data_IF_099658992630
#
_entry.id   IF_099658992630
#
_cell.length_a   1.000
_cell.length_b   1.000
_cell.length_c   1.000
_cell.angle_alpha   90.00
_cell.angle_beta   90.00
_cell.angle_gamma   90.00
#
_symmetry.space_group_name_H-M   'P 1'
#
loop_
_entity.id
_entity.type
_entity.pdbx_description
1 polymer ?
#
# COMPACT_ATOMS: atom_id res chain seq x y z
N UNK A 1 27.48 -8.76 38.63
CA UNK A 1 26.63 -9.75 39.76
C UNK A 1 25.63 -8.37 40.15
N UNK A 2 24.44 -8.38 39.45
CA UNK A 2 23.06 -8.45 39.86
C UNK A 2 22.28 -8.25 38.38
N UNK A 3 21.50 -9.39 37.91
CA UNK A 3 20.86 -9.48 36.76
C UNK A 3 19.44 -9.31 37.97
N UNK A 4 18.50 -8.40 37.43
CA UNK A 4 16.92 -8.23 37.48
C UNK A 4 16.67 -8.14 36.38
N UNK A 5 15.80 -9.80 36.27
CA UNK A 5 14.62 -10.41 35.37
C UNK A 5 13.22 -9.80 35.70
N UNK A 6 13.28 -9.21 34.50
CA UNK A 6 11.68 -8.46 34.44
C UNK A 6 11.18 -9.30 33.51
N UNK A 7 9.97 -9.92 34.24
CA UNK A 7 9.12 -11.04 33.36
C UNK A 7 7.53 -10.20 33.76
N UNK A 8 7.47 -9.46 32.52
CA UNK A 8 6.24 -9.18 32.17
C UNK A 8 5.63 -9.48 31.18
N UNK A 9 4.80 -10.81 31.90
CA UNK A 9 3.39 -11.11 31.05
C UNK A 9 2.70 -10.17 29.85
N UNK A 10 2.63 -10.33 28.75
CA UNK A 10 1.85 -9.96 27.71
C UNK A 10 0.33 -10.42 27.73
N UNK A 11 -0.76 -10.13 28.13
CA UNK A 11 -2.02 -10.58 27.81
C UNK A 11 -2.34 -10.08 26.87
N UNK A 12 -2.90 -10.62 25.71
CA UNK A 12 -3.15 -9.93 24.63
C UNK A 12 -5.10 -9.83 25.20
N UNK A 13 -5.31 -9.09 24.33
CA UNK A 13 -6.97 -7.98 24.73
C UNK A 13 -7.84 -8.44 23.77
N UNK A 14 -8.22 -9.43 22.73
CA UNK A 14 -8.85 -10.05 21.64
C UNK A 14 -9.38 -11.42 21.87
N UNK A 15 -10.08 -11.78 21.88
CA UNK A 15 -11.02 -12.77 21.90
C UNK A 15 -11.43 -13.38 20.59
N UNK A 16 -11.12 -14.26 19.72
CA UNK A 16 -11.06 -14.86 18.24
C UNK A 16 -12.33 -14.68 18.07
N UNK A 17 -12.24 -13.94 16.47
CA UNK A 17 -14.13 -13.92 16.16
C UNK A 17 -14.45 -14.98 15.14
N UNK A 18 -15.38 -15.32 15.73
CA UNK A 18 -16.16 -16.44 15.25
C UNK A 18 -16.05 -16.29 13.47
N UNK A 19 -15.56 -17.28 12.52
CA UNK A 19 -15.68 -17.43 11.23
C UNK A 19 -17.01 -17.70 10.55
N UNK A 20 -18.11 -16.51 10.10
CA UNK A 20 -19.29 -16.93 9.59
C UNK A 20 -19.05 -18.53 8.83
N UNK A 21 -19.81 -19.63 8.45
CA UNK A 21 -19.80 -20.37 7.14
C UNK A 21 -20.03 -19.67 6.22
N UNK A 22 -18.84 -19.89 5.07
CA UNK A 22 -18.99 -19.35 3.85
C UNK A 22 -20.86 -19.48 2.73
N UNK A 23 -21.46 -18.82 2.60
CA UNK A 23 -22.85 -18.83 2.16
C UNK A 23 -22.57 -19.88 0.51
N UNK A 24 -22.24 -21.79 0.65
CA UNK A 24 -21.96 -21.95 -0.58
C UNK A 24 -23.32 -21.76 -1.79
N UNK A 25 -23.25 -20.55 -2.09
CA UNK A 25 -24.54 -20.68 -3.71
C UNK A 25 -24.34 -21.39 -4.61
N UNK A 26 -25.43 -22.15 -4.99
CA UNK A 26 -25.73 -23.41 -6.32
C UNK A 26 -25.49 -22.51 -7.33
N UNK A 27 -24.97 -23.13 -8.42
CA UNK A 27 -24.75 -22.82 -9.36
C UNK A 27 -26.02 -21.70 -10.22
N UNK A 28 -25.78 -21.25 -11.42
CA UNK A 28 -26.65 -20.46 -12.48
C UNK A 28 -25.59 -20.79 -13.74
N UNK A 29 -26.03 -21.35 -14.31
CA UNK A 29 -25.36 -20.99 -15.90
C UNK A 29 -25.26 -19.96 -16.38
N UNK A 30 -24.18 -19.43 -16.90
CA UNK A 30 -23.95 -18.59 -18.07
C UNK A 30 -23.26 -19.24 -19.14
N UNK A 31 -24.45 -19.41 -19.88
CA UNK A 31 -24.27 -19.73 -21.47
C UNK A 31 -23.80 -18.52 -22.64
N UNK A 32 -23.31 -18.68 -23.50
CA UNK A 32 -22.86 -18.05 -25.07
C UNK A 32 -23.88 -16.43 -24.48
N UNK A 33 -22.64 -15.67 -25.11
CA UNK A 33 -22.85 -14.48 -25.96
C UNK A 33 -21.20 -14.02 -26.19
N UNK A 34 -21.06 -14.73 -27.85
CA UNK A 34 -19.66 -14.26 -28.68
C UNK A 34 -19.71 -12.19 -28.78
N UNK A 35 -18.74 -11.99 -28.21
CA UNK A 35 -18.74 -10.49 -28.19
C UNK A 35 -17.34 -10.36 -30.08
N UNK A 36 -18.17 -9.19 -30.49
CA UNK A 36 -17.22 -8.99 -31.75
C UNK A 36 -15.86 -8.77 -31.54
N UNK A 37 -14.99 -9.19 -32.63
CA UNK A 37 -13.30 -8.36 -32.36
C UNK A 37 -12.97 -7.55 -32.41
N UNK A 38 -12.24 -6.82 -31.20
CA UNK A 38 -11.48 -5.83 -31.80
C UNK A 38 -9.80 -6.10 -31.67
N UNK A 39 -9.74 -6.31 -33.09
CA UNK A 39 -8.03 -6.22 -33.35
C UNK A 39 -7.34 -5.12 -32.71
N UNK A 40 -6.22 -5.49 -31.94
CA UNK A 40 -5.14 -3.97 -31.48
C UNK A 40 -4.05 -5.39 -31.84
N UNK A 41 -3.38 -5.35 -33.17
CA UNK A 41 -2.38 -5.77 -33.77
C UNK A 41 -1.01 -5.27 -32.48
N UNK A 42 -0.88 -6.43 -31.87
CA UNK A 42 1.00 -6.10 -31.27
C UNK A 42 2.02 -6.94 -32.02
N UNK A 43 2.86 -6.26 -32.03
CA UNK A 43 4.17 -6.91 -32.82
C UNK A 43 4.79 -7.87 -31.76
N UNK A 44 4.47 -8.96 -32.11
CA UNK A 44 5.27 -10.26 -31.61
C UNK A 44 7.10 -10.52 -31.55
N UNK A 45 7.54 -9.92 -30.80
CA UNK A 45 9.15 -10.00 -30.69
C UNK A 45 9.35 -11.14 -29.27
N UNK A 46 8.69 -12.01 -28.81
CA UNK A 46 9.81 -12.82 -27.73
C UNK A 46 10.40 -14.21 -28.01
N UNK A 47 11.87 -14.10 -28.16
CA UNK A 47 12.32 -15.59 -28.42
C UNK A 47 11.65 -16.89 -27.58
N UNK A 48 12.03 -17.82 -27.64
CA UNK A 48 11.96 -19.00 -27.16
C UNK A 48 12.97 -19.21 -26.00
N UNK A 49 11.85 -19.65 -24.83
CA UNK A 49 13.28 -20.11 -24.05
C UNK A 49 12.23 -21.58 -23.12
N UNK A 50 12.76 -22.73 -23.93
CA UNK A 50 12.07 -24.19 -22.92
C UNK A 50 11.57 -24.45 -22.08
N UNK A 51 10.68 -24.53 -21.67
CA UNK A 51 10.14 -25.31 -20.56
C UNK A 51 9.80 -26.75 -20.62
N UNK A 52 11.09 -27.46 -19.76
CA UNK A 52 10.57 -29.08 -19.77
C UNK A 52 9.32 -29.45 -18.85
N UNK A 53 8.88 -30.33 -18.99
CA UNK A 53 7.99 -30.90 -18.58
C UNK A 53 8.46 -31.39 -17.23
N UNK A 54 7.48 -31.72 -16.02
CA UNK A 54 8.00 -32.44 -14.83
C UNK A 54 6.91 -32.88 -14.05
N UNK A 55 6.39 -34.04 -14.60
CA UNK A 55 4.98 -34.63 -14.10
C UNK A 55 5.52 -35.27 -12.61
N UNK A 56 5.03 -34.66 -11.21
CA UNK A 56 4.92 -35.89 -10.31
C UNK A 56 3.14 -35.56 -9.19
N UNK A 57 3.08 -36.60 -9.83
CA UNK A 57 1.25 -37.19 -9.22
C UNK A 57 1.55 -37.41 -7.75
N UNK A 58 0.54 -37.15 -6.67
CA UNK A 58 0.70 -37.55 -5.75
C UNK A 58 -0.76 -37.28 -4.93
N UNK A 59 -1.22 -38.49 -4.95
CA UNK A 59 -3.03 -39.22 -3.98
C UNK A 59 -2.49 -39.97 -2.88
N UNK A 60 -2.97 -38.62 -2.09
CA UNK A 60 -3.31 -39.71 -0.55
C UNK A 60 -4.80 -39.36 -0.55
N UNK A 61 -5.72 -40.21 0.13
CA UNK A 61 -6.65 -40.78 0.20
C UNK A 61 -6.86 -41.26 1.58
N UNK A 62 -7.21 -40.34 2.65
CA UNK A 62 -7.50 -40.96 3.86
C UNK A 62 -9.35 -40.43 4.20
N UNK A 63 -9.82 -42.09 3.91
CA UNK A 63 -11.30 -41.41 5.01
C UNK A 63 -11.45 -41.53 6.54
N UNK A 64 -12.49 -40.96 6.71
CA UNK A 64 -12.69 -41.06 8.38
C UNK A 64 -14.57 -40.65 8.45
N UNK A 65 -15.46 -42.13 8.54
CA UNK A 65 -16.60 -41.77 9.09
C UNK A 65 -16.36 -41.95 10.15
N UNK A 66 -17.40 -41.08 11.25
CA UNK A 66 -17.86 -40.83 12.60
C UNK A 66 -19.18 -40.46 12.72
N UNK A 67 -19.87 -41.15 12.81
CA UNK A 67 -21.37 -40.40 12.77
C UNK A 67 -21.57 -40.05 14.30
N UNK A 68 -22.73 -39.08 14.49
CA UNK A 68 -23.50 -39.33 15.39
C UNK A 68 -25.18 -38.39 15.60
N UNK A 69 -25.99 -39.74 15.65
CA UNK A 69 -26.97 -38.97 15.40
C UNK A 69 -27.79 -38.48 16.74
N UNK A 70 -28.70 -37.17 16.68
CA UNK A 70 -28.55 -36.66 17.90
C UNK A 70 -30.08 -35.66 17.76
N UNK A 71 -31.15 -36.20 17.65
CA UNK A 71 -32.42 -35.96 17.97
C UNK A 71 -33.02 -34.71 17.87
N UNK A 72 -34.28 -35.08 17.15
CA UNK A 72 -35.24 -34.13 17.42
C UNK A 72 -35.76 -33.59 18.43
N UNK A 73 -36.24 -32.40 17.82
CA UNK A 73 -36.57 -31.01 19.13
C UNK A 73 -38.08 -30.17 18.31
N UNK A 74 -38.71 -30.54 17.27
CA UNK A 74 -39.39 -29.58 16.71
C UNK A 74 -40.25 -29.11 18.20
N UNK A 75 -40.41 -27.51 18.49
CA UNK A 75 -40.73 -26.73 19.09
C UNK A 75 -41.82 -25.43 18.68
N UNK A 76 -42.67 -25.67 18.32
CA UNK A 76 -43.84 -24.56 17.98
C UNK A 76 -42.93 -23.19 18.29
N UNK A 77 -43.07 -21.98 17.66
CA UNK A 77 -43.67 -20.89 18.18
C UNK A 77 -43.67 -19.86 16.50
N UNK A 78 -44.90 -20.20 16.02
CA UNK A 78 -45.33 -19.54 15.22
C UNK A 78 -45.86 -17.97 16.02
N UNK A 79 -44.94 -16.99 16.05
CA UNK A 79 -44.91 -15.76 16.78
C UNK A 79 -44.86 -14.60 15.79
N UNK A 80 -45.94 -14.61 15.21
CA UNK A 80 -45.95 -13.21 14.49
C UNK A 80 -45.19 -12.35 13.95
N UNK A 81 -44.53 -12.38 13.08
CA UNK A 81 -43.44 -11.34 12.15
C UNK A 81 -44.00 -10.29 11.74
N UNK A 82 -45.05 -9.25 12.41
CA UNK A 82 -45.10 -8.03 11.89
C UNK A 82 -43.77 -7.24 11.58
N UNK A 83 -44.38 -7.31 9.48
CA UNK A 83 -43.31 -6.21 9.10
C UNK A 83 -43.27 -5.05 9.79
N UNK A 84 -42.18 -4.96 10.78
CA UNK A 84 -41.87 -3.46 11.66
C UNK A 84 -41.42 -3.19 10.21
N UNK A 85 -41.71 -1.83 9.79
CA UNK A 85 -41.88 -0.77 8.56
C UNK A 85 -40.76 -0.24 9.17
N UNK A 86 -39.14 -1.08 8.67
CA UNK A 86 -37.98 -0.31 9.33
C UNK A 86 -38.03 1.17 8.58
N UNK A 87 -38.11 1.92 9.09
CA UNK A 87 -37.92 3.52 8.24
C UNK A 87 -36.52 3.25 7.79
N UNK A 88 -35.87 4.07 6.84
CA UNK A 88 -34.74 3.76 6.40
C UNK A 88 -33.99 4.54 7.21
N UNK A 89 -32.81 4.17 8.44
CA UNK A 89 -32.11 4.49 8.78
C UNK A 89 -31.22 5.47 7.97
N UNK A 90 -31.45 7.01 7.97
CA UNK A 90 -30.34 8.08 7.47
C UNK A 90 -28.92 7.53 8.33
N UNK A 91 -28.03 6.84 7.47
CA UNK A 91 -26.65 6.42 8.18
C UNK A 91 -25.99 7.57 8.47
N UNK A 92 -26.48 8.75 8.99
CA UNK A 92 -25.60 10.41 8.75
C UNK A 92 -23.96 10.36 9.31
N UNK A 93 -23.64 9.04 9.11
CA UNK A 93 -22.17 8.67 9.82
C UNK A 93 -21.28 9.37 8.88
N UNK A 94 -21.03 9.72 7.57
CA UNK A 94 -20.11 10.41 7.19
C UNK A 94 -19.23 11.75 7.70
N UNK A 95 -18.51 11.62 9.00
CA UNK A 95 -17.91 12.98 9.71
C UNK A 95 -17.41 13.81 8.58
N UNK A 96 -17.40 15.34 8.52
CA UNK A 96 -17.02 15.63 7.71
C UNK A 96 -14.99 15.71 7.72
N UNK A 97 -14.81 15.55 6.39
CA UNK A 97 -13.05 15.70 6.12
C UNK A 97 -12.45 16.35 7.65
N UNK A 98 -12.42 17.52 7.99
CA UNK A 98 -12.58 18.51 8.82
C UNK A 98 -12.65 18.22 10.18
N UNK A 99 -13.21 16.91 10.74
CA UNK A 99 -13.30 16.34 12.11
C UNK A 99 -12.11 15.04 11.76
N UNK A 100 -12.54 14.64 10.71
CA UNK A 100 -11.44 13.00 11.14
C UNK A 100 -10.18 13.51 10.45
N UNK A 101 -9.85 14.91 10.15
CA UNK A 101 -8.35 15.51 10.68
C UNK A 101 -7.81 15.64 11.84
N UNK A 102 -9.02 16.38 12.33
CA UNK A 102 -8.56 16.69 13.86
C UNK A 102 -8.62 15.67 14.68
N UNK A 103 -9.48 14.37 14.27
CA UNK A 103 -9.03 13.25 14.73
C UNK A 103 -7.57 12.49 14.58
N UNK A 104 -7.69 12.46 13.78
CA UNK A 104 -6.15 11.76 12.85
C UNK A 104 -4.73 12.66 13.68
N UNK A 105 -5.02 13.78 13.63
CA UNK A 105 -4.08 14.75 14.28
C UNK A 105 -3.78 14.62 15.82
N UNK A 106 -4.78 14.29 16.39
CA UNK A 106 -5.02 14.44 17.76
C UNK A 106 -4.17 13.07 18.41
N UNK A 107 -3.74 11.93 18.20
CA UNK A 107 -2.72 11.14 18.78
C UNK A 107 -1.01 11.31 17.69
N UNK A 108 -1.06 12.63 17.41
CA UNK A 108 0.36 12.91 16.91
C UNK A 108 0.99 13.74 17.92
N UNK A 109 2.28 12.82 18.18
CA UNK A 109 3.32 13.64 19.06
C UNK A 109 3.88 15.03 18.36
N UNK A 110 3.65 15.57 17.21
CA UNK A 110 4.47 16.93 17.00
C UNK A 110 3.49 17.41 16.27
N UNK A 111 3.87 18.51 15.84
CA UNK A 111 3.00 19.29 14.87
C UNK A 111 4.05 20.47 13.69
N UNK A 112 4.62 19.68 12.81
CA UNK A 112 5.42 19.73 12.04
C UNK A 112 4.72 21.28 11.49
N UNK A 113 5.54 22.55 11.03
CA UNK A 113 5.59 23.32 10.27
C UNK A 113 6.50 23.48 9.07
N UNK A 114 7.27 22.61 9.09
CA UNK A 114 8.63 22.66 8.10
C UNK A 114 8.72 20.81 7.70
N UNK A 115 9.55 20.60 6.19
CA UNK A 115 9.66 19.42 6.60
C UNK A 115 11.06 18.95 6.82
N UNK A 116 11.33 17.98 7.39
CA UNK A 116 12.41 17.20 8.27
C UNK A 116 12.78 16.77 7.30
N UNK A 117 13.25 17.42 5.89
CA UNK A 117 13.55 17.19 4.39
C UNK A 117 15.38 17.47 4.44
N UNK A 118 15.96 16.66 3.31
CA UNK A 118 16.83 17.13 2.92
C UNK A 118 16.98 18.63 2.04
N UNK A 119 17.74 19.66 2.03
CA UNK A 119 18.28 20.67 1.45
C UNK A 119 18.06 20.81 -0.46
N UNK A 120 18.29 19.55 -1.20
CA UNK A 120 17.90 19.32 -2.55
C UNK A 120 17.32 18.49 -2.92
N UNK A 121 16.70 17.74 -3.98
CA UNK A 121 16.22 16.72 -5.02
C UNK A 121 17.16 16.25 -4.74
N UNK A 122 18.50 16.80 -5.26
CA UNK A 122 20.04 16.08 -6.01
C UNK A 122 20.44 15.19 -4.62
N UNK A 123 20.83 15.91 -3.78
CA UNK A 123 20.72 14.97 -2.61
C UNK A 123 20.05 13.83 -2.14
N UNK A 124 18.57 14.37 -2.05
CA UNK A 124 17.67 13.05 -2.18
C UNK A 124 17.62 11.99 -2.51
N UNK A 125 17.71 12.16 -3.87
CA UNK A 125 17.83 10.72 -4.66
C UNK A 125 19.28 10.28 -4.45
N UNK A 126 20.17 10.82 -4.50
CA UNK A 126 21.69 10.38 -4.38
C UNK A 126 21.52 9.49 -2.77
N UNK A 127 21.14 10.10 -1.65
CA UNK A 127 20.54 9.61 -0.25
C UNK A 127 20.27 8.13 -0.50
N UNK A 128 19.25 8.25 -1.57
CA UNK A 128 18.08 6.98 -1.80
C UNK A 128 18.72 6.11 -2.81
N UNK A 129 19.52 6.18 -3.44
CA UNK A 129 20.46 5.29 -4.00
C UNK A 129 21.31 4.70 -2.85
N UNK A 130 21.99 5.50 -2.53
CA UNK A 130 23.23 4.74 -1.29
C UNK A 130 22.44 3.97 -0.59
N UNK A 131 21.22 4.40 -0.05
CA UNK A 131 20.63 3.27 1.02
C UNK A 131 20.51 2.12 0.37
N UNK A 132 19.83 2.26 -1.24
CA UNK A 132 20.11 0.70 -1.59
C UNK A 132 21.23 0.58 -2.07
N UNK A 133 22.28 0.76 -2.31
CA UNK A 133 23.92 0.27 -2.24
C UNK A 133 24.18 -0.32 -1.19
N UNK A 134 24.20 -0.09 -0.19
CA UNK A 134 24.37 -0.25 1.05
C UNK A 134 23.51 -1.50 1.89
N UNK A 135 22.30 -1.51 0.74
CA UNK A 135 21.20 -2.43 1.61
C UNK A 135 20.71 -1.83 3.08
N UNK A 136 20.51 -0.35 2.78
CA UNK A 136 19.79 -0.04 4.59
C UNK A 136 18.66 0.39 4.61
N UNK A 137 17.82 -0.27 5.10
CA UNK A 137 16.57 0.29 5.05
C UNK A 137 16.29 1.34 6.16
N UNK A 138 17.21 1.56 7.07
CA UNK A 138 16.47 2.79 8.25
C UNK A 138 17.09 3.63 7.58
N UNK A 139 18.10 4.02 6.33
CA UNK A 139 18.25 5.11 5.94
C UNK A 139 17.10 5.77 4.88
N UNK A 140 15.85 5.03 4.93
CA UNK A 140 14.96 5.54 4.09
C UNK A 140 14.02 6.14 4.90
N UNK A 141 13.94 6.10 6.05
CA UNK A 141 12.94 6.43 6.58
C UNK A 141 12.65 7.81 7.03
N UNK A 142 13.93 8.29 7.00
CA UNK A 142 13.87 9.84 7.26
C UNK A 142 13.24 10.45 5.65
N UNK A 143 13.74 9.73 4.74
CA UNK A 143 13.54 10.50 3.54
C UNK A 143 12.08 10.24 2.84
N UNK A 144 11.33 9.65 3.16
CA UNK A 144 9.88 9.83 3.08
C UNK A 144 8.64 11.08 4.15
N UNK A 145 7.97 11.36 3.61
CA UNK A 145 6.69 12.14 4.73
C UNK A 145 6.60 11.21 5.60
N UNK A 146 6.55 11.52 6.78
CA UNK A 146 6.46 10.97 8.19
C UNK A 146 4.63 11.04 8.77
N UNK A 147 3.61 10.83 9.59
CA UNK A 147 2.79 10.91 9.81
C UNK A 147 1.94 12.13 10.41
N UNK A 148 3.29 12.53 10.80
CA UNK A 148 2.58 14.42 11.02
C UNK A 148 2.96 15.06 9.88
N UNK A 149 4.46 15.18 9.28
CA UNK A 149 3.88 15.82 7.82
C UNK A 149 3.18 15.64 7.33
N UNK A 150 3.06 14.35 6.90
CA UNK A 150 1.88 13.87 6.06
C UNK A 150 0.15 14.63 6.53
N UNK A 151 0.08 14.78 8.35
CA UNK A 151 -1.37 15.49 8.03
C UNK A 151 -1.37 16.66 8.69
N UNK A 152 -0.33 17.50 8.94
CA UNK A 152 -0.15 18.79 8.76
C UNK A 152 0.17 19.44 7.56
N UNK A 153 1.10 18.81 6.66
CA UNK A 153 1.72 19.77 5.54
C UNK A 153 1.20 18.90 4.23
N UNK A 154 0.98 17.85 3.68
CA UNK A 154 0.80 17.33 2.57
C UNK A 154 -0.99 17.50 2.47
N UNK A 155 -1.66 16.29 3.86
CA UNK A 155 -2.84 16.39 3.63
C UNK A 155 -3.69 17.47 3.18
N UNK A 156 -4.25 18.51 3.85
CA UNK A 156 -4.55 19.21 4.17
C UNK A 156 -4.89 20.38 2.07
N UNK A 157 -3.83 20.11 1.29
CA UNK A 157 -3.43 20.96 0.22
C UNK A 157 -3.83 20.10 -1.18
N UNK A 158 -3.37 18.54 -0.50
CA UNK A 158 -3.45 17.53 -1.61
C UNK A 158 -5.41 17.75 -2.43
N UNK A 159 -5.15 17.24 -3.57
CA UNK A 159 -6.15 17.56 -4.20
C UNK A 159 -7.43 15.96 -3.60
N UNK A 160 -6.65 15.13 -3.17
CA UNK A 160 -7.47 14.07 -2.56
C UNK A 160 -8.14 14.07 -1.67
N UNK A 161 -7.78 15.01 -0.63
CA UNK A 161 -8.61 15.50 0.22
C UNK A 161 -10.08 16.46 0.43
N UNK A 162 -9.96 17.31 -0.76
CA UNK A 162 -10.96 18.09 -1.43
C UNK A 162 -12.33 17.25 -2.03
N UNK A 163 -13.33 18.28 -2.42
CA UNK A 163 -14.34 17.78 -2.95
C UNK A 163 -13.70 17.24 -4.49
N UNK A 164 -13.83 16.56 -5.65
CA UNK A 164 -15.33 15.98 -5.16
C UNK A 164 -14.36 14.82 -3.87
N UNK A 165 -13.44 14.52 -3.89
CA UNK A 165 -13.06 13.04 -3.19
C UNK A 165 -13.05 13.23 -2.05
N UNK A 166 -12.77 14.42 -0.86
CA UNK A 166 -12.76 14.45 0.08
C UNK A 166 -12.26 13.02 1.15
N UNK A 167 -11.48 12.58 0.72
CA UNK A 167 -10.57 11.17 1.25
C UNK A 167 -10.66 10.72 2.52
N UNK A 168 -11.16 10.11 3.44
CA UNK A 168 -10.38 10.43 4.70
C UNK A 168 -9.07 10.53 5.07
N UNK A 169 -8.27 10.79 5.70
CA UNK A 169 -6.89 11.40 5.87
C UNK A 169 -6.44 9.65 6.50
N UNK A 170 -6.98 8.96 7.42
CA UNK A 170 -6.65 7.48 7.66
C UNK A 170 -6.58 6.77 6.73
N UNK A 171 -7.44 6.48 5.96
CA UNK A 171 -7.32 5.89 4.39
C UNK A 171 -6.35 6.25 3.92
N UNK A 172 -5.94 7.53 3.17
CA UNK A 172 -5.49 7.85 2.67
C UNK A 172 -3.55 7.94 3.26
N UNK A 173 -3.47 7.88 4.24
CA UNK A 173 -2.02 7.52 4.87
C UNK A 173 -1.73 5.98 4.94
N UNK A 174 -3.20 5.20 5.04
CA UNK A 174 -2.48 3.47 5.02
C UNK A 174 -2.68 3.15 3.43
N UNK A 175 -3.00 4.14 2.32
CA UNK A 175 -2.83 3.55 1.16
C UNK A 175 -1.55 4.20 0.67
N UNK A 176 -0.83 5.02 1.37
CA UNK A 176 0.63 5.44 1.46
C UNK A 176 1.59 4.72 1.68
N UNK A 177 1.36 4.22 3.37
CA UNK A 177 2.21 2.97 3.91
C UNK A 177 2.19 1.97 3.39
N UNK A 178 0.87 1.66 2.68
CA UNK A 178 0.74 0.26 1.64
C UNK A 178 1.68 0.31 0.43
N UNK A 179 1.67 1.34 -0.09
CA UNK A 179 2.26 1.74 -1.53
C UNK A 179 3.72 1.94 -0.53
N UNK A 180 4.39 2.68 -0.32
CA UNK A 180 5.59 2.67 0.46
C UNK A 180 6.44 1.20 0.88
N UNK A 181 5.87 0.35 1.95
CA UNK A 181 6.45 -1.02 2.32
C UNK A 181 6.77 -1.86 0.84
N UNK A 182 5.83 -1.87 -0.17
CA UNK A 182 5.50 -2.55 -1.33
C UNK A 182 6.59 -2.66 -2.42
N UNK A 183 6.82 -0.43 -2.24
CA UNK A 183 7.56 0.03 -3.41
C UNK A 183 9.09 -0.60 -2.61
N UNK A 184 9.24 0.14 -1.53
CA UNK A 184 10.76 -0.56 -0.48
C UNK A 184 11.29 -1.79 -0.87
N UNK A 185 10.35 -2.67 -0.89
CA UNK A 185 10.56 -4.49 -1.15
C UNK A 185 11.06 -4.54 -2.14
N UNK A 186 10.06 -4.05 -3.15
CA UNK A 186 10.81 -4.57 -4.48
C UNK A 186 11.97 -3.71 -4.94
N UNK A 187 12.37 -2.62 -4.46
CA UNK A 187 13.47 -2.17 -4.60
C UNK A 187 14.67 -2.67 -4.23
N UNK A 188 14.66 -3.16 -2.98
CA UNK A 188 15.72 -3.79 -2.05
C UNK A 188 16.32 -4.92 -2.63
N UNK A 189 15.09 -5.85 -3.20
CA UNK A 189 14.93 -6.95 -4.18
C UNK A 189 15.80 -6.81 -5.08
N UNK A 190 15.25 -6.14 -5.90
CA UNK A 190 16.19 -5.71 -7.49
C UNK A 190 17.38 -5.15 -7.20
N UNK A 191 17.75 -4.18 -6.38
CA UNK A 191 19.03 -3.25 -6.17
C UNK A 191 19.46 -3.81 -5.11
N UNK A 192 18.81 -4.07 -4.15
CA UNK A 192 19.37 -4.30 -2.73
C UNK A 192 21.30 -4.87 -2.62
N UNK A 193 22.06 -4.21 -2.30
CA UNK A 193 23.70 -4.55 -2.10
C UNK A 193 24.35 -4.38 -3.56
N UNK A 194 23.46 -4.30 -4.05
CA UNK A 194 24.45 -4.21 -5.43
C UNK A 194 25.01 -3.14 -5.64
N UNK A 195 26.32 -2.95 -6.37
CA UNK A 195 26.96 -1.93 -6.69
C UNK A 195 26.79 -1.01 -7.94
N UNK A 196 26.43 0.55 -7.59
CA UNK A 196 25.06 1.33 -8.15
C UNK A 196 26.02 2.49 -8.28
N UNK A 197 26.41 3.38 -9.73
CA UNK A 197 26.60 4.29 -9.73
C UNK A 197 25.59 5.55 -9.95
N UNK A 198 25.17 6.09 -9.23
CA UNK A 198 24.24 7.37 -9.36
C UNK A 198 24.54 8.11 -10.56
N UNK A 199 24.14 8.94 -11.40
CA UNK A 199 24.37 9.02 -12.95
C UNK A 199 23.22 10.15 -12.55
N UNK A 200 22.17 10.62 -11.99
CA UNK A 200 21.47 11.72 -11.83
C UNK A 200 20.11 11.23 -12.10
N UNK A 201 18.55 12.04 -12.30
CA UNK A 201 17.99 12.32 -12.38
C UNK A 201 16.55 13.03 -13.53
N UNK A 202 15.57 13.14 -13.48
CA UNK A 202 14.34 13.60 -14.18
C UNK A 202 13.57 13.65 -13.59
N UNK A 203 12.69 14.82 -13.20
CA UNK A 203 11.08 14.81 -13.31
C UNK A 203 10.42 15.41 -14.21
N UNK A 204 9.45 15.21 -14.01
CA UNK A 204 8.24 16.32 -14.82
C UNK A 204 8.83 17.84 -14.73
N UNK A 205 8.84 18.60 -16.39
CA UNK A 205 9.28 19.99 -15.86
C UNK A 205 8.87 20.67 -15.22
N UNK A 206 6.97 20.46 -14.91
CA UNK A 206 6.77 21.46 -14.21
C UNK A 206 5.89 21.13 -12.94
N UNK A 207 6.82 21.23 -11.58
CA UNK A 207 5.46 20.57 -10.18
C UNK A 207 4.12 21.44 -10.37
N UNK A 208 3.60 19.90 -9.92
CA UNK A 208 2.19 20.44 -9.60
C UNK A 208 2.28 21.04 -8.08
N UNK A 209 1.46 22.15 -8.45
CA UNK A 209 1.12 23.12 -7.00
C UNK A 209 0.14 23.33 -6.25
N UNK A 210 0.71 22.54 -4.97
CA UNK A 210 -0.65 22.26 -3.98
C UNK A 210 -0.44 23.01 -2.71
N UNK A 211 -0.83 24.15 -2.53
CA UNK A 211 -0.84 25.00 -1.49
C UNK A 211 0.70 25.59 -2.00
N UNK A 212 0.94 25.59 -0.25
CA UNK A 212 2.61 26.07 -0.03
C UNK A 212 3.56 24.98 -0.77
N UNK A 213 2.70 23.90 -1.40
CA UNK A 213 3.92 22.55 -1.71
C UNK A 213 4.09 22.53 -3.14
N UNK A 214 4.92 22.01 -3.57
CA UNK A 214 5.58 21.65 -4.88
C UNK A 214 5.68 20.06 -4.73
N UNK A 215 4.84 19.19 -6.03
CA UNK A 215 4.73 18.10 -6.06
C UNK A 215 5.96 17.99 -7.46
N UNK A 216 6.69 17.30 -7.23
CA UNK A 216 7.37 16.74 -8.89
C UNK A 216 7.30 15.37 -9.11
N UNK A 217 6.93 15.32 -10.07
CA UNK A 217 6.31 13.49 -10.38
C UNK A 217 7.11 13.03 -11.89
N UNK A 218 6.55 12.03 -12.13
CA UNK A 218 7.26 11.31 -13.67
C UNK A 218 9.10 11.22 -13.30
N UNK A 219 9.49 11.42 -12.22
CA UNK A 219 10.42 10.97 -11.80
C UNK A 219 11.25 10.07 -11.93
N UNK A 220 12.70 9.67 -12.80
CA UNK A 220 13.38 8.70 -13.68
C UNK A 220 14.37 8.79 -12.92
N UNK A 221 15.17 7.63 -12.34
CA UNK A 221 16.41 7.72 -11.96
C UNK A 221 17.29 7.02 -12.66
N UNK A 222 18.44 7.90 -13.11
CA UNK A 222 19.85 7.36 -14.09
C UNK A 222 20.52 6.57 -13.25
N UNK A 223 20.67 5.35 -13.13
CA UNK A 223 21.80 4.61 -11.94
C UNK A 223 22.25 3.84 -13.42
N UNK A 224 24.13 3.35 -12.78
CA UNK A 224 24.57 2.26 -14.02
C UNK A 224 25.05 1.25 -13.02
N UNK A 225 24.74 0.09 -12.77
CA UNK A 225 25.10 -1.29 -12.23
C UNK A 225 26.49 -1.28 -12.65
N UNK A 226 27.57 -1.69 -11.74
CA UNK A 226 28.97 -1.84 -11.83
C UNK A 226 28.46 -3.13 -12.95
N UNK A 227 30.13 -3.08 -14.16
CA UNK A 227 30.04 -4.35 -14.79
C UNK A 227 29.07 -4.33 -16.08
N UNK A 228 28.00 -2.97 -15.78
CA UNK A 228 27.01 -3.19 -17.00
C UNK A 228 27.38 -1.36 -17.93
N UNK A 229 28.17 -1.48 -18.69
CA UNK A 229 28.80 0.12 -19.51
C UNK A 229 27.49 0.89 -19.01
N UNK A 230 26.42 0.43 -19.46
CA UNK A 230 25.07 1.55 -19.74
C UNK A 230 24.53 2.50 -18.37
N UNK A 231 24.21 2.88 -18.70
CA UNK A 231 22.96 4.18 -18.02
C UNK A 231 21.95 3.46 -18.07
N UNK A 232 21.01 3.04 -17.13
CA UNK A 232 19.80 2.75 -16.96
C UNK A 232 18.33 3.49 -16.53
N UNK A 233 17.46 3.95 -16.97
CA UNK A 233 16.53 4.60 -16.05
C UNK A 233 15.09 3.82 -15.71
N UNK A 234 15.32 4.12 -14.29
CA UNK A 234 14.20 3.08 -13.84
C UNK A 234 12.88 4.45 -12.71
N UNK A 235 11.88 4.39 -12.87
CA UNK A 235 11.24 4.65 -11.71
C UNK A 235 11.39 3.97 -10.38
N UNK A 236 11.90 4.68 -9.23
CA UNK A 236 12.21 3.79 -8.13
C UNK A 236 11.24 4.27 -7.12
N UNK A 237 10.77 5.44 -6.97
CA UNK A 237 9.84 6.10 -6.42
C UNK A 237 8.60 7.09 -7.10
N UNK A 238 7.88 7.24 -6.26
CA UNK A 238 6.33 8.08 -6.67
C UNK A 238 6.32 9.48 -7.15
N UNK A 239 7.16 10.47 -6.02
CA UNK A 239 7.12 11.72 -6.49
C UNK A 239 8.03 12.16 -5.58
N UNK A 240 8.32 13.44 -5.26
CA UNK A 240 9.14 14.42 -4.37
C UNK A 240 8.41 15.32 -4.47
N UNK A 241 8.42 16.02 -2.72
CA UNK A 241 7.63 17.20 -2.23
C UNK A 241 8.65 18.36 -1.86
N UNK A 242 8.50 19.25 -2.25
CA UNK A 242 9.26 20.57 -1.98
C UNK A 242 8.67 21.60 -0.98
N UNK A 243 8.73 21.97 -0.28
CA UNK A 243 8.50 22.78 0.78
C UNK A 243 9.20 23.87 1.37
N UNK A 244 9.12 25.16 1.06
CA UNK A 244 10.23 26.28 1.86
C UNK A 244 11.54 25.05 1.55
N UNK A 245 11.81 25.26 0.55
CA UNK A 245 13.16 24.74 0.18
C UNK A 245 13.74 23.23 0.49
N UNK A 246 12.96 22.86 1.30
CA UNK A 246 13.14 21.40 1.69
C UNK A 246 12.12 20.23 1.41
N UNK A 247 13.09 18.79 0.72
CA UNK A 247 12.54 17.64 -0.03
C UNK A 247 12.32 16.30 0.86
N UNK A 248 11.24 15.88 0.69
CA UNK A 248 10.91 14.60 0.85
C UNK A 248 10.16 13.93 -0.14
N UNK A 249 10.24 12.30 -0.15
CA UNK A 249 9.60 11.93 -1.11
C UNK A 249 8.15 11.43 -0.27
N UNK A 250 7.14 12.04 -1.58
CA UNK A 250 5.83 11.32 -0.98
C UNK A 250 5.29 9.76 -0.78
N UNK A 251 5.73 9.30 -1.71
CA UNK A 251 5.71 7.64 -1.68
C UNK A 251 6.79 7.22 -2.59
N UNK A 252 7.29 6.04 -2.26
CA UNK A 252 8.45 4.71 -2.47
C UNK A 252 7.54 3.71 -3.63
N UNK A 253 6.26 4.45 -4.48
CA UNK A 253 5.56 3.38 -4.96
C UNK A 253 6.68 3.65 -6.54
N UNK A 254 7.04 2.58 -7.02
CA UNK A 254 7.76 2.11 -8.16
C UNK A 254 7.37 1.13 -9.29
N UNK A 255 7.64 1.47 -10.60
CA UNK A 255 7.63 0.31 -11.49
C UNK A 255 8.19 -0.76 -12.21
N UNK A 256 8.91 -1.25 -10.53
CA UNK A 256 9.70 -2.82 -10.96
C UNK A 256 8.45 -3.75 -11.60
#
# INVERSE_FOLDING_TARGET
>A
MNSRFFSGGWQAPYPPIPLSPASRRKGENCNDRPHPALRATFPQFWGKAELRAGLALSCVVLAACGGRDGSAAEHDAAAASRPTTSQPAVVDSALPVQELLRRFRADLPTTPTELAGVASRDSLVARYVGALQANDTSALEPLVLDRAEFAYLYYPTTPQSKPPYELPPALMWFQLQSSNRKGVFRAFRELGGKPLHYAGYRCDEKPEVQGENRIWNGCLVRIRPEGQGKVEEARLFGGIIERAGRFKFVSYANAF
#
